data_IF_701533559398
#
_entry.id   IF_701533559398
#
_cell.length_a   1.000
_cell.length_b   1.000
_cell.length_c   1.000
_cell.angle_alpha   90.00
_cell.angle_beta   90.00
_cell.angle_gamma   90.00
#
_symmetry.space_group_name_H-M   'P 1'
#
loop_
_entity.id
_entity.type
_entity.pdbx_description
1 polymer ?
#
# COMPACT_ATOMS: atom_id res chain seq x y z
N UNK A 1 -1.06 -23.89 19.95
CA UNK A 1 -0.83 -22.41 19.12
C UNK A 1 -2.10 -21.91 18.16
N UNK A 2 -3.11 -21.49 18.62
CA UNK A 2 -4.35 -20.75 17.66
C UNK A 2 -3.84 -20.59 16.56
N UNK A 3 -3.73 -20.83 15.71
CA UNK A 3 -3.76 -20.41 14.08
C UNK A 3 -3.85 -19.00 13.61
N UNK A 4 -3.08 -18.02 13.94
CA UNK A 4 -3.24 -16.53 13.26
C UNK A 4 -4.21 -16.52 12.36
N UNK A 5 -5.24 -15.71 11.95
CA UNK A 5 -6.02 -15.76 10.86
C UNK A 5 -5.30 -13.82 10.14
N UNK A 6 -4.95 -14.56 8.49
CA UNK A 6 -4.45 -13.47 8.27
C UNK A 6 -5.11 -12.38 7.62
N UNK A 7 -4.93 -11.51 7.10
CA UNK A 7 -5.25 -10.38 6.65
C UNK A 7 -4.35 -9.50 5.12
N UNK A 8 -5.29 -8.56 4.91
CA UNK A 8 -4.38 -7.31 3.99
C UNK A 8 -4.34 -6.62 4.41
N UNK A 9 -2.99 -5.50 4.49
CA UNK A 9 -2.54 -4.59 4.85
C UNK A 9 -2.24 -3.25 3.54
N UNK A 10 -3.69 -2.47 3.21
CA UNK A 10 -3.72 -2.36 1.65
C UNK A 10 -3.33 -0.71 1.86
N UNK A 11 -1.66 -0.53 1.84
CA UNK A 11 -1.48 0.92 1.74
C UNK A 11 -1.27 1.45 0.02
N UNK A 12 -2.02 2.66 0.39
CA UNK A 12 -2.18 3.09 -0.93
C UNK A 12 -1.90 4.84 -0.93
N UNK A 13 -1.20 5.55 -1.65
CA UNK A 13 -0.78 6.86 -2.10
C UNK A 13 -0.03 7.45 -2.89
N UNK A 14 0.54 8.76 -3.15
CA UNK A 14 1.54 9.36 -3.91
C UNK A 14 2.74 8.56 -3.90
N UNK A 15 3.51 9.01 -4.87
CA UNK A 15 5.04 8.75 -4.71
C UNK A 15 5.91 9.10 -3.73
N UNK A 16 6.55 8.49 -2.76
CA UNK A 16 7.02 9.35 -1.37
C UNK A 16 5.96 9.70 -0.46
N UNK A 17 4.73 9.10 -0.56
CA UNK A 17 3.90 9.09 0.71
C UNK A 17 4.06 8.48 2.21
N UNK A 18 5.55 7.50 2.39
CA UNK A 18 5.87 7.48 3.80
C UNK A 18 4.99 5.87 3.58
N UNK A 19 4.49 5.24 2.83
CA UNK A 19 4.06 3.71 2.25
C UNK A 19 5.09 3.01 3.08
N UNK A 20 6.97 3.08 2.16
CA UNK A 20 7.48 1.63 2.44
C UNK A 20 8.07 1.95 3.97
N UNK A 21 8.29 2.82 4.55
CA UNK A 21 8.34 3.85 5.94
C UNK A 21 7.27 2.94 6.54
N UNK A 22 5.89 3.27 6.72
CA UNK A 22 5.00 2.43 8.18
C UNK A 22 4.81 1.06 7.42
N UNK A 23 5.36 0.33 6.31
CA UNK A 23 5.24 -1.12 6.36
C UNK A 23 6.57 -1.67 6.93
N UNK A 24 7.59 -1.03 6.86
CA UNK A 24 9.03 -1.57 7.71
C UNK A 24 8.85 -1.64 9.24
N UNK A 25 8.57 -0.60 9.21
CA UNK A 25 7.93 -0.49 10.85
C UNK A 25 6.80 -1.57 11.55
N UNK A 26 5.95 -1.67 10.58
CA UNK A 26 4.80 -2.65 10.98
C UNK A 26 5.54 -3.97 11.03
N UNK A 27 5.93 -4.19 9.89
CA UNK A 27 6.70 -5.75 9.92
C UNK A 27 7.99 -6.02 10.68
N UNK A 28 8.59 -5.27 11.51
CA UNK A 28 9.12 -5.02 12.82
C UNK A 28 8.05 -5.45 13.79
N UNK A 29 7.23 -4.88 13.95
CA UNK A 29 6.12 -4.69 15.32
C UNK A 29 6.32 -6.43 14.97
N UNK A 30 4.94 -6.79 13.94
CA UNK A 30 4.17 -7.88 13.76
C UNK A 30 5.14 -9.10 13.76
N UNK A 31 5.97 -9.31 13.48
CA UNK A 31 7.57 -10.26 13.60
C UNK A 31 7.88 -9.95 14.78
N UNK A 32 8.07 -8.95 15.42
CA UNK A 32 8.46 -9.25 16.70
C UNK A 32 6.88 -9.48 17.85
N UNK A 33 5.62 -9.55 17.51
CA UNK A 33 4.81 -10.12 17.88
C UNK A 33 4.22 -11.67 17.48
N UNK A 34 5.21 -12.27 16.46
CA UNK A 34 5.70 -13.76 16.24
C UNK A 34 4.36 -13.90 15.09
N UNK A 35 3.96 -13.05 14.46
CA UNK A 35 3.07 -12.93 13.28
C UNK A 35 4.11 -13.04 11.51
N UNK A 36 3.33 -13.86 10.94
CA UNK A 36 3.93 -14.23 10.00
C UNK A 36 3.84 -13.18 8.95
N UNK A 37 4.54 -12.30 8.26
CA UNK A 37 4.42 -10.94 7.86
C UNK A 37 5.13 -10.91 6.06
N UNK A 38 4.55 -10.81 5.00
CA UNK A 38 4.85 -10.48 3.91
C UNK A 38 5.03 -9.21 3.45
N UNK A 39 5.84 -7.97 3.14
CA UNK A 39 5.49 -7.08 1.78
C UNK A 39 6.22 -6.93 1.05
N UNK A 40 4.94 -6.36 -0.07
CA UNK A 40 4.79 -6.42 -1.65
C UNK A 40 5.06 -4.88 -1.79
N UNK A 41 5.92 -4.67 -1.73
CA UNK A 41 6.82 -3.37 -2.37
C UNK A 41 6.95 -3.22 -3.87
N UNK A 42 6.03 -2.21 -4.31
CA UNK A 42 5.88 -1.86 -5.21
C UNK A 42 7.27 -1.91 -6.18
N UNK A 43 8.37 -1.73 -6.12
CA UNK A 43 9.56 -1.82 -6.76
C UNK A 43 10.09 -2.82 -6.79
N UNK A 44 10.13 -3.87 -5.92
CA UNK A 44 10.22 -4.57 -5.94
C UNK A 44 9.25 -6.05 -6.68
N UNK A 45 8.54 -6.10 -6.54
CA UNK A 45 6.72 -6.61 -7.47
C UNK A 45 7.04 -6.00 -8.52
N UNK A 46 7.50 -5.29 -9.06
CA UNK A 46 8.28 -4.37 -10.55
C UNK A 46 9.08 -5.37 -11.47
N UNK A 47 10.06 -5.26 -10.72
CA UNK A 47 11.49 -6.12 -10.87
C UNK A 47 11.40 -7.86 -10.81
N UNK A 48 10.19 -8.70 -10.52
CA UNK A 48 10.18 -9.81 -10.00
C UNK A 48 8.85 -10.31 -10.33
N UNK A 49 7.53 -9.75 -10.60
CA UNK A 49 6.51 -9.95 -10.53
C UNK A 49 5.60 -9.24 -12.10
N UNK A 50 6.42 -8.08 -12.18
CA UNK A 50 5.66 -7.23 -13.33
C UNK A 50 6.64 -6.86 -14.02
N UNK A 51 7.83 -7.60 -14.64
CA UNK A 51 8.42 -7.57 -15.47
C UNK A 51 8.01 -6.93 -16.35
N UNK A 52 8.57 -6.29 -17.40
CA UNK A 52 8.20 -5.97 -19.06
C UNK A 52 6.91 -5.22 -18.97
N UNK A 53 6.54 -4.92 -17.64
CA UNK A 53 4.77 -3.78 -17.72
C UNK A 53 5.46 -2.43 -17.16
N UNK A 54 5.10 -1.86 -18.21
CA UNK A 54 4.78 -0.18 -18.11
C UNK A 54 4.43 0.49 -17.27
N UNK A 55 4.16 1.79 -17.53
CA UNK A 55 3.51 2.70 -16.68
C UNK A 55 2.13 3.76 -17.00
N UNK A 56 1.61 2.95 -18.42
CA UNK A 56 0.21 2.89 -18.68
C UNK A 56 -0.61 2.59 -17.97
N UNK A 57 -1.67 2.90 -18.13
CA UNK A 57 -2.76 3.06 -16.96
C UNK A 57 -3.34 1.26 -17.31
N UNK A 58 -3.65 0.60 -18.26
CA UNK A 58 -3.48 -0.72 -18.31
C UNK A 58 -2.22 -1.74 -17.47
N UNK A 59 -1.66 -1.28 -17.81
CA UNK A 59 0.19 -1.89 -17.18
C UNK A 59 -0.49 -1.58 -15.72
N UNK A 60 -0.45 -0.35 -15.08
CA UNK A 60 -0.81 -0.41 -13.42
C UNK A 60 -1.96 -1.08 -13.13
N UNK A 61 -3.16 -1.42 -14.07
CA UNK A 61 -4.17 -2.00 -13.61
C UNK A 61 -3.49 -3.46 -13.42
N UNK A 62 -2.99 -4.08 -14.20
CA UNK A 62 -2.24 -5.45 -13.89
C UNK A 62 -1.29 -5.28 -12.92
N UNK A 63 -0.42 -4.78 -12.85
CA UNK A 63 0.18 -4.26 -12.03
C UNK A 63 -0.59 -5.01 -10.50
N UNK A 64 -1.58 -3.70 -10.16
CA UNK A 64 -2.34 -3.72 -9.14
C UNK A 64 -3.01 -4.93 -9.35
N UNK A 65 -3.54 -5.74 -9.70
CA UNK A 65 -4.04 -6.88 -9.83
C UNK A 65 -3.63 -8.01 -9.38
N UNK A 66 -1.69 -8.04 -9.52
CA UNK A 66 -1.00 -9.12 -9.24
C UNK A 66 -1.02 -8.78 -8.38
N UNK A 67 -0.26 -8.16 -7.43
CA UNK A 67 -0.39 -7.61 -6.15
C UNK A 67 -1.69 -8.18 -5.39
N UNK A 68 -2.92 -7.82 -5.43
CA UNK A 68 -4.42 -7.94 -4.92
C UNK A 68 -4.12 -9.70 -5.06
N UNK A 69 -3.60 -10.24 -5.84
CA UNK A 69 -3.73 -11.46 -6.19
C UNK A 69 -2.72 -12.58 -4.74
N UNK A 70 -1.34 -11.95 -5.10
CA UNK A 70 -0.73 -12.44 -4.28
C UNK A 70 -1.09 -11.68 -2.66
N UNK A 71 -1.56 -10.98 -2.26
CA UNK A 71 -1.99 -10.75 -0.66
C UNK A 71 -3.42 -11.65 -0.38
N UNK A 72 -4.27 -11.60 -1.75
CA UNK A 72 -5.10 -12.67 -1.33
C UNK A 72 -4.45 -14.27 -0.88
N UNK A 73 -3.57 -15.00 -2.04
CA UNK A 73 -2.97 -15.87 -1.46
C UNK A 73 -2.72 -15.99 -0.36
N UNK A 74 -1.66 -14.84 0.34
CA UNK A 74 -1.10 -14.90 1.72
C UNK A 74 -1.97 -14.56 2.91
N UNK A 75 -2.97 -13.64 2.82
CA UNK A 75 -3.80 -13.50 3.92
C UNK A 75 -4.59 -14.93 3.79
N UNK A 76 -4.97 -15.78 3.13
CA UNK A 76 -5.45 -16.96 3.07
C UNK A 76 -5.55 -17.84 3.86
N UNK A 77 -4.09 -17.92 3.53
CA UNK A 77 -3.30 -19.09 4.42
C UNK A 77 -2.19 -18.37 5.74
N UNK A 78 -2.74 -17.22 6.39
CA UNK A 78 -2.51 -16.91 7.78
C UNK A 78 -1.56 -15.91 7.97
N UNK A 79 -1.14 -15.52 6.80
CA UNK A 79 -0.35 -14.34 6.67
C UNK A 79 -0.82 -12.94 6.59
N UNK A 80 -0.41 -11.93 7.59
CA UNK A 80 -0.47 -10.62 7.05
C UNK A 80 0.80 -10.19 5.67
N UNK A 81 -0.16 -9.88 4.71
CA UNK A 81 0.14 -9.64 3.75
C UNK A 81 -0.14 -7.72 3.57
N UNK A 82 1.26 -7.19 3.49
CA UNK A 82 1.38 -5.57 3.17
C UNK A 82 1.71 -5.11 1.73
N UNK A 83 0.62 -4.36 1.23
CA UNK A 83 0.73 -3.85 -0.19
C UNK A 83 1.65 -2.99 0.51
N UNK A 84 2.51 -2.33 -0.21
CA UNK A 84 3.25 -0.95 -0.65
C UNK A 84 3.30 -0.36 -2.05
N UNK A 85 2.65 -0.97 -3.10
CA UNK A 85 2.64 -0.09 -3.80
C UNK A 85 1.53 1.20 -4.18
N UNK A 86 1.96 1.73 -5.01
CA UNK A 86 0.88 2.82 -5.50
C UNK A 86 0.03 2.38 -6.60
N UNK A 87 -1.15 2.31 -6.18
CA UNK A 87 -2.64 2.24 -6.70
C UNK A 87 -3.44 2.88 -6.99
N UNK A 88 -3.35 3.27 -8.15
CA UNK A 88 -4.03 4.97 -8.10
C UNK A 88 -5.72 4.86 -8.67
N UNK A 89 -5.90 3.87 -9.12
CA UNK A 89 -7.47 3.86 -9.60
C UNK A 89 -8.39 3.00 -8.61
N UNK A 90 -9.18 3.60 -8.26
CA UNK A 90 -10.42 3.69 -7.05
C UNK A 90 -11.16 1.84 -7.53
N UNK A 91 -11.16 1.71 -9.09
CA UNK A 91 -11.79 0.86 -9.14
C UNK A 91 -11.01 -0.58 -8.93
N UNK A 92 -9.93 -0.53 -9.59
CA UNK A 92 -8.82 -1.74 -8.91
C UNK A 92 -8.50 -1.98 -7.31
N UNK A 93 -8.16 -0.97 -6.45
CA UNK A 93 -8.43 -1.48 -5.11
C UNK A 93 -9.44 -1.89 -4.83
N UNK A 94 -10.87 -1.70 -5.43
CA UNK A 94 -12.13 -2.26 -5.18
C UNK A 94 -12.41 -4.06 -5.43
N UNK A 95 -11.52 -3.73 -6.72
CA UNK A 95 -11.60 -5.14 -7.24
C UNK A 95 -10.47 -6.35 -6.26
N UNK A 96 -9.31 -5.80 -5.47
CA UNK A 96 -8.83 -5.98 -5.00
C UNK A 96 -9.19 -6.79 -3.53
N UNK A 97 -9.88 -5.43 -2.63
CA UNK A 97 -10.36 -5.54 -1.66
C UNK A 97 -11.58 -7.27 -1.62
N UNK A 98 -12.49 -6.68 -2.94
CA UNK A 98 -13.66 -7.76 -3.27
C UNK A 98 -12.75 -9.39 -3.37
N UNK A 99 -11.99 -9.25 -3.75
CA UNK A 99 -11.24 -10.74 -4.36
C UNK A 99 -10.94 -11.27 -2.65
N UNK A 100 -9.74 -10.47 -2.12
CA UNK A 100 -9.37 -11.14 -0.43
C UNK A 100 -11.14 -11.27 0.52
N UNK A 101 -11.55 -10.39 0.26
CA UNK A 101 -13.00 -10.65 1.04
C UNK A 101 -13.64 -11.86 0.78
N UNK A 102 -13.55 -12.12 -0.55
CA UNK A 102 -13.96 -13.31 -1.38
C UNK A 102 -14.15 -14.83 -1.06
N UNK A 103 -12.18 -14.58 -0.23
CA UNK A 103 -11.42 -16.00 0.75
C UNK A 103 -12.03 -15.91 2.04
N UNK A 104 -12.62 -15.15 2.47
CA UNK A 104 -12.99 -15.18 4.05
C UNK A 104 -11.51 -13.95 4.47
N UNK A 105 -10.59 -13.55 3.86
CA UNK A 105 -9.50 -12.57 4.78
C UNK A 105 -10.13 -11.55 4.72
N UNK A 106 -9.56 -10.91 5.76
CA UNK A 106 -9.85 -9.26 6.03
C UNK A 106 -9.16 -8.40 5.20
N UNK A 107 -9.58 -7.39 4.53
CA UNK A 107 -8.91 -6.34 3.84
C UNK A 107 -8.70 -4.75 4.37
N UNK A 108 -8.10 -4.31 4.62
CA UNK A 108 -7.75 -3.02 5.55
C UNK A 108 -6.95 -2.06 5.01
N UNK A 109 -7.61 -0.47 4.09
CA UNK A 109 -7.33 0.26 3.01
C UNK A 109 -6.58 1.25 3.91
N UNK A 110 -5.63 1.39 4.15
CA UNK A 110 -4.27 2.20 4.75
C UNK A 110 -4.23 3.29 3.31
N UNK A 111 -5.13 4.35 3.51
CA UNK A 111 -4.46 6.36 2.68
C UNK A 111 -3.42 6.63 3.58
N UNK A 112 -1.75 6.56 2.83
CA UNK A 112 -0.62 7.43 3.00
C UNK A 112 -1.31 8.85 2.50
N UNK A 113 -2.22 9.68 2.94
CA UNK A 113 -2.25 11.27 2.76
C UNK A 113 -0.93 11.83 2.31
N UNK A 114 -0.68 12.53 1.93
CA UNK A 114 0.28 13.24 1.36
C UNK A 114 0.00 14.35 0.26
N UNK A 115 0.12 15.92 0.88
CA UNK A 115 -0.23 17.09 -0.10
C UNK A 115 1.03 16.90 -1.44
N UNK A 116 0.89 17.14 -2.98
CA UNK A 116 1.64 16.83 -3.81
C UNK A 116 2.79 18.15 -3.87
N UNK A 117 2.96 19.24 -3.08
CA UNK A 117 3.66 20.10 -2.86
C UNK A 117 4.32 19.68 -2.11
N UNK A 118 4.22 18.95 -0.75
CA UNK A 118 5.01 18.26 0.62
C UNK A 118 6.17 17.12 -0.53
N UNK A 119 5.67 16.79 -1.37
CA UNK A 119 6.02 15.54 -1.67
C UNK A 119 7.58 15.87 -3.03
N UNK A 120 7.04 16.86 -3.68
CA UNK A 120 7.61 17.41 -5.02
C UNK A 120 8.89 17.95 -3.56
N UNK A 121 8.80 19.01 -2.64
CA UNK A 121 9.46 19.13 -1.71
C UNK A 121 10.45 17.99 -1.40
N UNK A 122 10.27 16.82 -0.98
CA UNK A 122 10.64 16.18 -0.17
C UNK A 122 11.58 15.40 -1.43
N UNK A 123 10.89 15.17 -2.76
CA UNK A 123 11.14 14.09 -3.99
C UNK A 123 12.55 13.30 -3.52
N UNK A 124 11.86 12.07 -2.38
CA UNK A 124 13.04 11.22 -2.51
C UNK A 124 13.82 10.50 -3.28
N UNK A 125 12.81 9.97 -4.63
CA UNK A 125 13.88 9.51 -5.09
C UNK A 125 14.42 10.26 -6.51
N UNK A 126 14.40 11.70 -6.64
CA UNK A 126 14.59 12.76 -7.60
C UNK A 126 13.23 12.06 -8.79
N UNK A 127 12.10 11.84 -8.00
CA UNK A 127 10.96 11.13 -9.37
C UNK A 127 10.52 12.61 -9.86
N UNK A 128 10.14 13.35 -8.99
CA UNK A 128 9.17 14.40 -9.17
C UNK A 128 9.70 15.67 -9.89
N UNK A 129 10.57 15.94 -9.80
CA UNK A 129 11.66 16.97 -10.49
C UNK A 129 11.69 16.47 -12.42
N UNK A 130 11.76 14.90 -12.01
CA UNK A 130 11.80 14.56 -13.41
C UNK A 130 10.59 14.55 -14.34
N UNK A 131 9.76 14.19 -13.60
CA UNK A 131 8.48 14.11 -13.73
C UNK A 131 8.00 15.73 -14.39
N UNK A 132 8.44 17.11 -13.66
CA UNK A 132 7.54 18.22 -13.54
C UNK A 132 8.46 19.02 -14.67
N UNK A 133 9.52 17.93 -15.39
CA UNK A 133 10.69 18.52 -16.32
C UNK A 133 10.01 17.90 -17.81
N UNK A 134 9.32 17.10 -17.54
CA UNK A 134 8.84 16.26 -18.97
C UNK A 134 9.86 14.87 -19.23
N UNK A 135 10.37 14.39 -18.19
CA UNK A 135 11.18 13.31 -18.63
C UNK A 135 11.09 11.93 -18.23
N UNK A 136 9.80 11.92 -17.25
CA UNK A 136 9.14 10.83 -16.82
C UNK A 136 7.62 11.02 -17.16
N UNK A 137 7.25 10.26 -18.46
CA UNK A 137 5.85 10.69 -18.82
C UNK A 137 4.81 9.90 -17.96
N UNK A 138 3.58 9.59 -17.22
CA UNK A 138 2.32 9.33 -17.13
C UNK A 138 2.92 9.06 -15.38
N UNK A 139 3.45 10.09 -14.91
CA UNK A 139 3.50 10.22 -13.27
C UNK A 139 2.56 10.10 -12.94
N UNK A 140 2.11 9.48 -11.79
CA UNK A 140 0.87 9.23 -10.97
C UNK A 140 1.29 10.63 -9.90
N UNK A 141 -0.08 11.45 -9.94
CA UNK A 141 -0.45 13.35 -9.14
C UNK A 141 0.71 14.07 -10.03
N UNK A 142 1.11 14.10 -11.11
CA UNK A 142 1.78 15.14 -12.34
C UNK A 142 1.31 14.91 -13.60
N UNK A 143 0.95 13.95 -14.20
CA UNK A 143 0.89 13.29 -15.54
C UNK A 143 0.06 12.21 -15.74
N UNK A 144 -0.43 12.01 -14.95
CA UNK A 144 -1.54 10.36 -14.70
C UNK A 144 -2.27 10.67 -13.40
N UNK A 145 -3.74 10.43 -13.48
CA UNK A 145 -4.80 10.89 -12.16
C UNK A 145 -4.46 9.81 -10.65
N UNK A 146 -4.27 10.17 -9.68
CA UNK A 146 -4.08 9.47 -8.09
C UNK A 146 -6.18 9.87 -7.86
N UNK A 147 -6.78 8.98 -7.81
CA UNK A 147 -8.27 8.56 -7.22
C UNK A 147 -7.85 8.75 -5.74
N UNK A 148 -8.18 9.50 -5.22
CA UNK A 148 -8.17 9.98 -3.76
C UNK A 148 -9.13 8.59 -2.93
N UNK A 149 -8.87 8.00 -2.01
CA UNK A 149 -9.99 7.16 -1.34
C UNK A 149 -10.99 7.41 -0.47
N UNK A 150 -12.06 7.23 -1.28
CA UNK A 150 -13.04 8.08 -0.41
C UNK A 150 -13.60 7.95 0.72
N UNK A 151 -13.63 6.31 1.52
CA UNK A 151 -13.55 5.57 2.44
C UNK A 151 -12.19 4.68 2.69
N UNK A 152 -11.64 4.99 2.84
CA UNK A 152 -10.03 4.27 3.42
C UNK A 152 -10.81 3.53 4.97
N UNK A 153 -10.08 2.03 5.41
CA UNK A 153 -10.56 2.16 6.72
C UNK A 153 -9.05 3.44 7.37
N UNK A 154 -8.25 3.37 7.00
CA UNK A 154 -7.29 4.43 7.56
C UNK A 154 -7.01 5.29 7.10
N UNK A 155 -6.73 6.60 7.91
CA UNK A 155 -5.83 7.81 6.85
C UNK A 155 -4.48 8.02 7.55
N UNK A 156 -3.51 8.19 7.29
CA UNK A 156 -2.45 8.74 7.73
C UNK A 156 -2.11 9.83 6.75
N UNK A 157 -1.92 11.17 7.57
CA UNK A 157 -1.81 12.05 7.51
C UNK A 157 -0.20 12.38 7.51
N UNK A 158 0.65 11.97 6.26
CA UNK A 158 2.38 11.43 6.63
C UNK A 158 2.73 13.23 5.71
N UNK A 159 2.50 13.84 6.27
CA UNK A 159 3.04 14.88 6.05
C UNK A 159 2.76 16.20 7.07
N UNK A 160 1.50 15.69 8.14
CA UNK A 160 1.45 16.26 9.22
C UNK A 160 1.56 15.51 10.62
N UNK A 161 1.56 14.12 10.49
CA UNK A 161 1.51 13.11 12.00
C UNK A 161 3.03 12.64 12.03
N UNK A 162 3.37 12.31 13.35
CA UNK A 162 4.66 11.65 13.01
C UNK A 162 4.98 10.51 12.52
N UNK A 163 5.93 9.29 12.04
CA UNK A 163 5.60 8.02 12.08
C UNK A 163 5.89 7.04 12.99
N UNK A 164 5.23 7.37 14.06
CA UNK A 164 5.21 6.20 15.28
C UNK A 164 3.76 6.64 15.71
N UNK A 165 3.25 8.16 15.48
CA UNK A 165 2.00 8.18 15.43
C UNK A 165 1.16 7.10 14.56
N UNK A 166 0.92 7.32 13.42
CA UNK A 166 0.91 6.87 12.22
C UNK A 166 0.59 5.32 12.63
N UNK A 167 2.04 4.69 12.76
CA UNK A 167 2.29 3.42 13.27
C UNK A 167 1.07 2.78 14.06
N UNK A 168 1.11 3.76 15.75
CA UNK A 168 0.21 3.39 16.53
C UNK A 168 -0.94 3.04 15.97
N UNK A 169 -1.75 4.07 15.42
CA UNK A 169 -3.50 4.47 14.63
C UNK A 169 -3.29 3.54 14.39
N UNK A 170 -2.46 2.65 13.66
CA UNK A 170 -2.71 1.32 12.28
C UNK A 170 -2.69 0.41 13.39
N UNK A 171 -2.21 0.27 14.12
CA UNK A 171 -2.03 -0.79 15.17
C UNK A 171 -3.19 -0.71 16.43
N UNK A 172 -3.67 0.42 16.65
CA UNK A 172 -4.94 0.35 17.29
C UNK A 172 -6.15 0.27 16.85
N UNK A 173 -5.87 0.51 15.17
CA UNK A 173 -7.33 0.05 14.39
C UNK A 173 -7.55 -1.83 14.01
N UNK A 174 -6.27 -2.33 14.08
CA UNK A 174 -6.25 -3.51 13.80
C UNK A 174 -6.50 -4.57 15.04
N UNK A 175 -5.93 -3.94 16.29
CA UNK A 175 -6.69 -4.28 17.78
C UNK A 175 -7.75 -4.01 18.02
N UNK A 176 -8.51 -3.09 17.66
CA UNK A 176 -9.96 -2.82 17.54
C UNK A 176 -11.16 -3.50 16.80
N UNK A 177 -10.27 -4.17 15.55
CA UNK A 177 -11.05 -4.95 14.49
C UNK A 177 -10.47 -6.50 14.96
N UNK A 178 -10.35 -6.48 16.06
CA UNK A 178 -9.53 -8.31 16.28
C UNK A 178 -8.62 -8.84 15.35
N UNK A 179 -8.02 -8.01 14.55
CA UNK A 179 -7.08 -8.64 13.53
C UNK A 179 -5.45 -9.01 13.98
N UNK A 180 -5.20 -8.50 15.67
CA UNK A 180 -4.27 -8.68 16.09
C UNK A 180 -4.41 -8.42 17.45
N UNK A 181 -3.57 -8.86 18.72
CA UNK A 181 -3.66 -9.14 19.91
C UNK A 181 -2.85 -8.24 20.66
#
# INVERSE_FOLDING_TARGET
MSQHKGFTLWFTGLSGSGKSTLTERLEKEFRGRGYRVEVLDGDVVRTNLSKGLSFSKEDRDINVRRIGFVCDLLSRNGVIAMSAAISPYEKVRQQCRKLVESHGAAFVEVYTKCSLDELVRRDVKGLYAKALSGEIQNFTGVSDPYDEPKNPDIIVESDREPVDESVAKILRYLEEKELIG
#
